data_IF_365319179027
#
_entry.id   IF_365319179027
#
_cell.length_a   1.000
_cell.length_b   1.000
_cell.length_c   1.000
_cell.angle_alpha   90.00
_cell.angle_beta   90.00
_cell.angle_gamma   90.00
#
_symmetry.space_group_name_H-M   'P 1'
#
loop_
_entity.id
_entity.type
_entity.pdbx_description
1 polymer ?
#
# COMPACT_ATOMS: atom_id res chain seq x y z
N UNK A 1 -39.43 -27.18 -14.69
CA UNK A 1 -37.98 -26.74 -15.75
C UNK A 1 -37.16 -26.81 -14.91
N UNK A 2 -36.07 -27.17 -15.25
CA UNK A 2 -34.54 -27.02 -14.89
C UNK A 2 -34.22 -25.56 -14.51
N UNK A 3 -33.58 -24.80 -13.87
CA UNK A 3 -32.95 -23.65 -13.70
C UNK A 3 -32.02 -23.13 -14.65
N UNK A 4 -31.27 -23.94 -15.45
CA UNK A 4 -30.86 -23.52 -16.46
C UNK A 4 -31.26 -23.66 -17.65
N UNK A 5 -32.04 -24.21 -18.03
CA UNK A 5 -33.29 -24.33 -19.25
C UNK A 5 -34.27 -23.27 -19.03
N UNK A 6 -35.00 -22.51 -17.93
CA UNK A 6 -35.58 -21.34 -17.42
C UNK A 6 -34.44 -20.36 -17.76
N UNK A 7 -33.31 -19.87 -17.40
CA UNK A 7 -32.42 -18.72 -18.16
C UNK A 7 -31.92 -19.16 -19.27
N UNK A 8 -31.95 -19.96 -20.34
CA UNK A 8 -31.78 -20.15 -21.58
C UNK A 8 -32.98 -19.22 -22.42
N UNK A 9 -34.55 -19.71 -21.95
CA UNK A 9 -35.37 -19.44 -22.33
C UNK A 9 -35.69 -17.91 -22.00
N UNK A 10 -35.64 -17.50 -20.81
CA UNK A 10 -35.34 -15.90 -20.49
C UNK A 10 -34.33 -15.27 -21.38
N UNK A 11 -33.45 -15.66 -22.01
CA UNK A 11 -32.52 -14.81 -22.65
C UNK A 11 -32.89 -15.14 -23.78
N UNK A 12 -33.73 -15.81 -24.79
CA UNK A 12 -33.97 -15.88 -25.82
C UNK A 12 -35.10 -15.45 -26.29
N UNK A 13 -36.06 -15.50 -24.88
CA UNK A 13 -37.41 -14.09 -25.10
C UNK A 13 -36.78 -12.56 -24.98
N UNK A 14 -36.13 -12.68 -24.73
CA UNK A 14 -35.12 -11.00 -24.53
C UNK A 14 -34.74 -10.92 -25.45
N UNK A 15 -33.84 -11.77 -26.64
CA UNK A 15 -33.26 -11.52 -27.15
C UNK A 15 -33.94 -11.19 -28.64
N UNK A 16 -35.63 -11.97 -28.33
CA UNK A 16 -36.67 -12.34 -29.62
C UNK A 16 -37.40 -10.45 -28.97
N UNK A 17 -37.09 -9.44 -27.75
CA UNK A 17 -37.58 -7.91 -27.84
C UNK A 17 -39.01 -8.23 -26.96
N UNK A 18 -39.04 -9.32 -26.06
CA UNK A 18 -40.28 -9.54 -25.66
C UNK A 18 -40.13 -8.79 -24.33
N UNK A 19 -41.27 -8.34 -23.60
CA UNK A 19 -41.24 -7.54 -22.53
C UNK A 19 -41.12 -8.30 -21.17
N UNK A 20 -40.63 -7.52 -20.37
CA UNK A 20 -40.14 -8.59 -19.25
C UNK A 20 -41.16 -8.97 -18.39
N UNK A 21 -42.11 -8.65 -18.40
CA UNK A 21 -43.33 -8.82 -17.76
C UNK A 21 -44.32 -9.64 -18.37
N UNK A 22 -44.07 -9.93 -19.78
CA UNK A 22 -44.92 -11.22 -20.35
C UNK A 22 -43.73 -12.38 -20.06
N UNK A 23 -42.47 -12.32 -20.64
CA UNK A 23 -41.62 -13.37 -20.00
C UNK A 23 -41.71 -13.83 -18.60
N UNK A 24 -41.78 -12.99 -17.12
CA UNK A 24 -42.63 -13.18 -16.12
C UNK A 24 -43.41 -14.32 -16.12
N UNK A 25 -44.97 -13.51 -16.60
CA UNK A 25 -46.34 -14.45 -16.70
C UNK A 25 -46.25 -15.63 -17.49
N UNK A 26 -45.36 -15.85 -18.22
CA UNK A 26 -45.07 -17.09 -19.20
C UNK A 26 -44.39 -17.70 -18.24
N UNK A 27 -43.44 -17.93 -17.52
CA UNK A 27 -42.62 -18.68 -17.13
C UNK A 27 -42.89 -18.99 -15.48
N UNK A 28 -43.77 -17.70 -15.03
CA UNK A 28 -44.07 -18.51 -13.30
C UNK A 28 -45.12 -19.58 -13.65
N UNK A 29 -44.81 -20.62 -12.15
CA UNK A 29 -45.48 -21.66 -12.11
C UNK A 29 -44.46 -22.53 -12.50
N UNK A 30 -43.61 -22.47 -13.59
CA UNK A 30 -43.09 -23.68 -14.10
C UNK A 30 -41.87 -23.98 -12.92
N UNK A 31 -42.01 -23.97 -11.74
CA UNK A 31 -41.09 -24.64 -11.07
C UNK A 31 -39.90 -24.11 -10.39
N UNK A 32 -40.17 -22.60 -10.46
CA UNK A 32 -39.25 -21.72 -9.74
C UNK A 32 -40.12 -20.82 -9.10
N UNK A 33 -39.63 -20.12 -7.34
CA UNK A 33 -40.47 -19.31 -7.05
C UNK A 33 -40.64 -18.17 -7.43
N UNK A 34 -41.38 -17.50 -7.62
CA UNK A 34 -41.81 -16.10 -8.22
C UNK A 34 -40.70 -14.90 -7.81
N UNK A 35 -39.95 -15.15 -6.14
CA UNK A 35 -38.73 -13.87 -6.00
C UNK A 35 -37.74 -14.56 -6.71
N UNK A 36 -37.17 -15.98 -6.80
CA UNK A 36 -36.24 -16.09 -7.03
C UNK A 36 -36.49 -15.87 -9.36
N UNK A 37 -37.51 -16.09 -9.48
CA UNK A 37 -37.59 -16.15 -10.79
C UNK A 37 -37.35 -14.03 -11.01
N UNK A 38 -38.05 -13.44 -10.63
CA UNK A 38 -38.01 -11.77 -10.52
C UNK A 38 -36.74 -11.67 -10.27
N UNK A 39 -35.92 -11.96 -9.02
CA UNK A 39 -34.64 -12.33 -9.43
C UNK A 39 -33.55 -12.00 -10.33
N UNK A 40 -33.79 -12.87 -10.82
CA UNK A 40 -33.30 -13.75 -12.31
C UNK A 40 -33.48 -12.66 -13.52
N UNK A 41 -34.43 -12.13 -13.78
CA UNK A 41 -35.18 -11.42 -14.74
C UNK A 41 -34.55 -10.07 -14.59
N UNK A 42 -34.57 -9.51 -13.24
CA UNK A 42 -34.48 -8.15 -12.41
C UNK A 42 -33.03 -7.85 -12.62
N UNK A 43 -31.56 -8.99 -12.65
CA UNK A 43 -30.27 -8.59 -13.10
C UNK A 43 -29.83 -9.45 -14.04
N UNK A 44 -31.00 -9.01 -15.07
CA UNK A 44 -30.33 -9.24 -16.42
C UNK A 44 -30.91 -8.19 -17.42
N UNK A 45 -30.14 -7.48 -17.93
CA UNK A 45 -29.85 -5.88 -18.52
C UNK A 45 -30.56 -6.40 -20.09
N UNK A 46 -31.38 -5.28 -20.26
CA UNK A 46 -31.88 -5.31 -21.72
C UNK A 46 -31.13 -4.67 -22.72
N UNK A 47 -30.57 -5.59 -23.55
CA UNK A 47 -29.79 -5.46 -24.82
C UNK A 47 -30.22 -4.04 -25.26
N UNK A 48 -31.02 -3.36 -25.65
CA UNK A 48 -30.97 -1.79 -25.86
C UNK A 48 -30.33 -0.78 -24.84
N UNK A 49 -30.69 -0.94 -23.48
CA UNK A 49 -30.15 -0.07 -22.37
C UNK A 49 -28.57 -0.63 -22.46
N UNK A 50 -27.70 -1.67 -22.79
CA UNK A 50 -26.60 -1.87 -22.86
C UNK A 50 -26.12 -1.24 -24.08
N UNK A 51 -26.82 -1.03 -25.06
CA UNK A 51 -26.15 0.10 -26.57
C UNK A 51 -26.80 1.50 -26.19
N UNK A 52 -27.93 2.38 -25.29
CA UNK A 52 -28.02 3.17 -25.19
C UNK A 52 -26.52 3.75 -23.83
N UNK A 53 -26.37 2.67 -22.99
CA UNK A 53 -25.19 3.58 -22.06
C UNK A 53 -24.44 2.82 -22.16
N UNK A 54 -23.45 2.32 -23.37
CA UNK A 54 -22.22 1.82 -23.52
C UNK A 54 -21.13 2.69 -23.51
N UNK A 55 -21.64 4.27 -23.69
CA UNK A 55 -20.43 4.84 -23.05
C UNK A 55 -19.66 4.97 -21.55
N UNK A 56 -21.07 4.79 -20.75
CA UNK A 56 -21.41 5.05 -19.54
C UNK A 56 -20.55 3.65 -19.05
N UNK A 57 -20.44 2.62 -19.65
CA UNK A 57 -20.56 1.19 -19.45
C UNK A 57 -18.38 1.45 -19.50
N UNK A 58 -18.41 1.75 -20.75
CA UNK A 58 -17.06 1.81 -20.95
C UNK A 58 -16.11 2.39 -20.20
N UNK A 59 -16.64 3.71 -19.53
CA UNK A 59 -16.36 4.59 -18.73
C UNK A 59 -16.02 3.72 -17.18
N UNK A 60 -16.86 2.99 -16.81
CA UNK A 60 -16.92 2.08 -15.51
C UNK A 60 -15.56 1.28 -15.87
N UNK A 61 -15.75 0.68 -16.68
CA UNK A 61 -14.67 -0.44 -16.52
C UNK A 61 -13.45 0.41 -16.92
N UNK A 62 -12.99 1.71 -17.46
CA UNK A 62 -11.99 2.34 -17.87
C UNK A 62 -11.69 2.42 -16.37
N UNK A 63 -12.57 3.14 -15.26
CA UNK A 63 -12.12 3.55 -14.06
C UNK A 63 -11.43 2.12 -12.95
N UNK A 64 -12.50 1.31 -13.31
CA UNK A 64 -12.12 -0.10 -12.46
C UNK A 64 -10.60 -0.89 -12.89
N UNK A 65 -10.35 -0.33 -13.92
CA UNK A 65 -8.50 -1.06 -14.38
C UNK A 65 -8.03 0.15 -13.97
N UNK A 66 -8.38 1.59 -13.95
CA UNK A 66 -7.13 2.05 -13.11
C UNK A 66 -7.27 2.52 -11.77
N UNK A 67 -8.26 1.71 -11.18
CA UNK A 67 -8.38 1.74 -9.45
C UNK A 67 -7.47 0.20 -9.67
N UNK A 68 -7.31 -0.74 -9.97
CA UNK A 68 -6.34 -2.10 -10.10
C UNK A 68 -5.11 -1.71 -10.58
N UNK A 69 -4.80 -1.21 -11.49
CA UNK A 69 -3.60 -0.96 -11.52
C UNK A 69 -2.97 0.06 -10.23
N UNK A 70 -4.00 1.30 -9.66
CA UNK A 70 -3.38 1.75 -8.79
C UNK A 70 -3.41 1.25 -7.33
N UNK A 71 -3.96 0.59 -7.32
CA UNK A 71 -3.66 -0.99 -6.06
C UNK A 71 -2.85 -1.20 -6.40
N UNK A 72 -2.76 -2.25 -6.77
CA UNK A 72 -1.66 -2.77 -7.55
C UNK A 72 -0.24 -2.32 -7.06
N UNK A 73 -0.09 -1.21 -7.54
CA UNK A 73 1.32 -0.30 -7.50
C UNK A 73 1.43 0.09 -6.20
N UNK A 74 0.67 0.80 -5.36
CA UNK A 74 0.88 0.86 -3.60
C UNK A 74 0.92 -0.57 -2.97
N UNK A 75 0.29 -1.23 -3.44
CA UNK A 75 0.81 -2.58 -2.53
C UNK A 75 2.03 -3.08 -2.75
N UNK A 76 2.37 -3.13 -4.12
CA UNK A 76 4.32 -3.18 -4.50
C UNK A 76 5.10 -2.61 -3.86
N UNK A 77 4.61 -0.84 -3.65
CA UNK A 77 5.61 0.28 -3.03
C UNK A 77 5.49 -0.17 -1.87
N UNK A 78 4.67 -0.54 -0.90
CA UNK A 78 4.34 -1.13 0.85
C UNK A 78 5.05 -2.74 0.72
N UNK A 79 4.76 -3.09 0.07
CA UNK A 79 6.24 -4.61 -0.43
C UNK A 79 7.43 -4.09 -0.83
N UNK A 80 7.79 -3.51 -1.56
CA UNK A 80 9.01 -2.63 -1.65
C UNK A 80 9.86 -1.85 -0.45
N UNK A 81 9.08 -1.56 0.17
CA UNK A 81 9.47 -0.88 1.23
C UNK A 81 9.80 -1.83 2.94
N UNK A 82 9.01 -2.65 2.61
CA UNK A 82 8.96 -3.54 4.27
C UNK A 82 10.49 -4.67 3.90
N UNK A 83 10.88 -4.40 3.26
CA UNK A 83 12.31 -5.01 3.02
C UNK A 83 12.10 -6.63 3.25
N UNK A 84 13.32 -7.03 2.09
CA UNK A 84 13.75 -8.84 2.48
C UNK A 84 12.81 -9.74 1.67
N UNK A 85 13.31 -10.81 1.42
CA UNK A 85 12.51 -11.56 0.60
C UNK A 85 11.30 -12.25 0.98
N UNK A 86 11.08 -12.50 2.20
CA UNK A 86 9.99 -12.10 3.17
C UNK A 86 8.66 -11.05 2.65
N UNK A 87 9.18 -10.14 2.66
CA UNK A 87 8.36 -8.86 1.88
C UNK A 87 7.85 -8.84 1.16
N UNK A 88 9.25 -9.43 0.08
CA UNK A 88 8.20 -9.53 -1.60
C UNK A 88 7.05 -10.85 -1.78
N UNK A 89 7.28 -11.38 -1.30
CA UNK A 89 6.81 -12.92 -1.21
C UNK A 89 5.04 -12.47 -0.77
N UNK A 90 5.49 -11.66 0.54
CA UNK A 90 4.47 -11.36 0.90
C UNK A 90 3.54 -10.29 -0.07
N UNK A 91 4.19 -9.54 -0.41
CA UNK A 91 3.60 -8.34 -1.37
C UNK A 91 3.17 -9.00 -2.30
N UNK A 92 4.22 -10.10 -3.26
CA UNK A 92 3.45 -10.88 -4.18
C UNK A 92 1.92 -11.80 -3.91
N UNK A 93 1.97 -12.07 -3.19
CA UNK A 93 0.93 -13.07 -2.08
C UNK A 93 -0.11 -11.89 -2.17
N UNK A 94 0.13 -10.45 -1.20
CA UNK A 94 -1.33 -9.59 -1.04
C UNK A 94 -1.37 -9.26 -2.61
N UNK A 95 -0.58 -8.85 -3.77
CA UNK A 95 -0.76 -8.37 -4.76
C UNK A 95 -2.11 -9.69 -5.62
N UNK A 96 -1.79 -10.54 -5.63
CA UNK A 96 -1.90 -11.79 -6.27
C UNK A 96 -4.06 -11.66 -5.51
N UNK A 97 -3.50 -11.51 -4.18
CA UNK A 97 -4.87 -11.97 -3.88
C UNK A 97 -6.09 -10.49 -4.02
N UNK A 98 -5.98 -9.03 -3.24
CA UNK A 98 -5.86 -8.39 -3.59
C UNK A 98 -6.27 -7.92 -5.39
N UNK A 99 -5.31 -8.52 -6.23
CA UNK A 99 -5.49 -7.46 -7.60
C UNK A 99 -6.14 -8.56 -8.35
N UNK A 100 -6.52 -10.06 -7.82
CA UNK A 100 -7.26 -11.47 -8.31
C UNK A 100 -8.73 -10.78 -8.04
N UNK A 101 -9.08 -10.25 -6.59
CA UNK A 101 -10.42 -9.34 -5.95
C UNK A 101 -10.70 -8.83 -6.62
N UNK A 102 -9.96 -7.14 -6.87
CA UNK A 102 -10.31 -6.21 -7.46
C UNK A 102 -10.79 -6.47 -9.17
N UNK A 103 -9.89 -8.02 -9.99
CA UNK A 103 -9.88 -8.01 -10.99
C UNK A 103 -11.24 -8.85 -11.53
N UNK A 104 -12.28 -9.70 -10.50
CA UNK A 104 -13.35 -9.95 -10.06
C UNK A 104 -14.48 -8.68 -10.86
N UNK A 105 -13.94 -7.38 -10.01
CA UNK A 105 -15.26 -6.40 -9.55
C UNK A 105 -15.14 -5.58 -11.61
N UNK A 106 -13.88 -5.83 -12.32
CA UNK A 106 -13.52 -5.66 -13.92
C UNK A 106 -13.96 -6.39 -14.42
N UNK A 107 -13.96 -7.86 -14.68
CA UNK A 107 -14.46 -8.70 -14.71
C UNK A 107 -16.15 -8.59 -15.06
N UNK A 108 -16.91 -8.59 -13.97
CA UNK A 108 -18.23 -8.32 -13.82
C UNK A 108 -18.70 -6.90 -14.48
N UNK A 109 -17.93 -5.72 -14.21
CA UNK A 109 -18.43 -4.37 -14.94
C UNK A 109 -18.77 -5.24 -16.45
N UNK A 110 -17.07 -5.50 -16.89
CA UNK A 110 -17.00 -6.14 -18.46
C UNK A 110 -18.66 -7.09 -18.76
N UNK A 111 -18.77 -8.29 -17.71
CA UNK A 111 -20.08 -9.26 -18.25
C UNK A 111 -21.27 -8.50 -17.97
N UNK A 112 -21.37 -6.98 -17.73
CA UNK A 112 -22.33 -6.56 -17.20
C UNK A 112 -23.72 -7.12 -16.13
N UNK A 113 -22.59 -7.71 -15.01
CA UNK A 113 -23.26 -8.52 -14.00
C UNK A 113 -23.85 -7.53 -12.87
N UNK A 114 -24.97 -7.51 -12.60
CA UNK A 114 -25.49 -6.54 -11.38
C UNK A 114 -25.13 -7.22 -10.03
N UNK A 115 -23.93 -7.98 -9.54
CA UNK A 115 -23.64 -8.27 -8.57
C UNK A 115 -22.55 -7.05 -8.23
N UNK A 116 -21.75 -7.10 -9.55
CA UNK A 116 -20.61 -6.58 -9.49
C UNK A 116 -20.70 -4.88 -8.79
N UNK A 117 -21.68 -4.20 -9.66
CA UNK A 117 -22.09 -2.78 -9.28
C UNK A 117 -22.60 -2.72 -7.97
N UNK A 118 -23.33 -3.88 -7.36
CA UNK A 118 -24.33 -3.84 -6.02
C UNK A 118 -23.12 -3.72 -4.84
N UNK A 119 -22.24 -5.09 -5.15
CA UNK A 119 -20.75 -5.54 -4.29
C UNK A 119 -20.08 -4.06 -4.12
N UNK A 120 -19.63 -3.58 -5.21
CA UNK A 120 -18.77 -2.46 -5.15
C UNK A 120 -19.44 -1.42 -4.38
N UNK A 121 -20.99 -0.73 -4.75
CA UNK A 121 -21.55 0.26 -3.73
C UNK A 121 -21.50 -0.49 -2.20
N UNK A 122 -21.72 -1.11 -2.07
CA UNK A 122 -21.67 -2.27 -0.46
C UNK A 122 -20.47 -2.01 0.09
N UNK A 123 -19.70 -2.18 -0.61
CA UNK A 123 -17.79 -2.17 0.18
C UNK A 123 -17.31 -1.06 -0.13
N UNK A 124 -18.02 0.34 -1.05
CA UNK A 124 -17.65 1.68 -0.77
C UNK A 124 -18.70 1.99 0.23
N UNK A 125 -19.57 1.98 0.49
CA UNK A 125 -20.39 2.65 1.70
C UNK A 125 -19.67 1.87 3.26
N UNK A 126 -19.05 0.60 2.95
CA UNK A 126 -18.42 0.20 4.36
C UNK A 126 -17.06 0.38 4.68
N UNK A 127 -16.92 1.02 3.42
CA UNK A 127 -15.23 1.94 3.63
C UNK A 127 -15.60 3.28 4.19
N UNK A 128 -16.52 3.91 3.79
CA UNK A 128 -16.87 5.35 3.43
C UNK A 128 -16.30 5.94 5.39
N UNK A 129 -16.61 5.43 6.31
CA UNK A 129 -16.32 5.72 7.69
C UNK A 129 -14.95 5.94 8.05
N UNK A 130 -14.13 5.06 7.18
CA UNK A 130 -12.52 4.82 8.11
C UNK A 130 -12.36 5.93 6.90
N UNK A 131 -12.44 6.29 5.78
CA UNK A 131 -12.19 7.68 5.30
C UNK A 131 -12.09 8.77 5.70
N UNK A 132 -13.45 8.52 6.39
CA UNK A 132 -13.68 10.36 7.49
C UNK A 132 -12.77 10.18 8.74
N UNK A 133 -12.83 9.09 9.39
CA UNK A 133 -11.46 8.89 10.62
C UNK A 133 -10.06 8.94 9.60
N UNK A 134 -9.62 9.05 8.83
CA UNK A 134 -8.56 9.15 8.05
C UNK A 134 -8.55 10.74 7.47
N UNK A 135 -9.23 11.64 7.60
CA UNK A 135 -9.25 12.97 7.23
C UNK A 135 -8.09 13.79 8.65
N UNK A 136 -8.01 13.64 9.71
CA UNK A 136 -7.75 14.52 10.82
C UNK A 136 -6.26 14.29 10.36
N UNK A 137 -5.37 13.17 10.13
CA UNK A 137 -4.23 12.45 9.80
C UNK A 137 -3.77 13.46 8.59
N UNK A 138 -4.34 13.49 7.55
CA UNK A 138 -4.14 13.97 6.45
C UNK A 138 -4.87 15.03 5.75
N UNK A 139 -5.51 16.34 5.99
CA UNK A 139 -6.61 16.91 5.69
C UNK A 139 -7.22 17.12 3.84
N UNK A 140 -6.00 17.38 3.45
CA UNK A 140 -5.73 17.47 2.30
C UNK A 140 -6.05 16.24 1.28
N UNK A 141 -5.04 15.62 1.30
CA UNK A 141 -5.11 14.29 0.88
C UNK A 141 -6.42 13.09 0.89
N UNK A 142 -6.96 12.90 2.24
CA UNK A 142 -8.18 12.70 2.90
C UNK A 142 -9.44 13.20 1.95
N UNK A 143 -9.63 14.47 2.21
CA UNK A 143 -10.41 14.92 1.59
C UNK A 143 -10.65 15.01 -0.30
N UNK A 144 -9.58 14.99 -1.04
CA UNK A 144 -9.31 14.28 -2.44
C UNK A 144 -9.92 12.78 -2.57
N UNK A 145 -9.28 12.01 -1.66
CA UNK A 145 -9.78 11.07 -1.58
C UNK A 145 -10.79 10.63 -1.40
N UNK A 146 -11.47 11.08 -0.70
CA UNK A 146 -12.79 11.64 -0.08
C UNK A 146 -13.97 11.53 -0.96
N UNK A 147 -13.51 12.93 -1.78
CA UNK A 147 -14.35 13.50 -3.15
C UNK A 147 -14.36 12.31 -4.06
N UNK A 148 -13.15 12.08 -4.65
CA UNK A 148 -13.44 10.72 -5.77
C UNK A 148 -13.75 9.37 -4.73
N UNK A 149 -13.93 9.06 -3.80
CA UNK A 149 -14.73 7.46 -3.15
C UNK A 149 -16.25 8.38 -3.52
N UNK A 150 -16.87 9.16 -3.03
CA UNK A 150 -17.80 10.02 -3.05
C UNK A 150 -18.93 9.98 -4.49
N UNK A 151 -18.15 10.33 -5.22
CA UNK A 151 -17.96 10.65 -7.10
C UNK A 151 -17.85 9.24 -7.56
N UNK A 152 -17.35 8.26 -6.91
CA UNK A 152 -17.27 7.13 -7.89
C UNK A 152 -18.15 5.96 -7.26
N UNK A 153 -19.07 6.05 -6.10
CA UNK A 153 -20.36 5.64 -5.30
C UNK A 153 -21.70 6.41 -6.27
N UNK A 154 -21.89 7.45 -6.42
CA UNK A 154 -22.14 7.99 -6.98
C UNK A 154 -22.43 8.14 -8.55
N UNK A 155 -21.42 7.57 -8.96
CA UNK A 155 -21.23 7.29 -10.75
C UNK A 155 -21.45 5.50 -10.91
N UNK A 156 -21.15 4.97 -10.37
CA UNK A 156 -21.68 3.25 -10.47
C UNK A 156 -23.05 3.32 -9.78
N UNK A 157 -23.58 4.04 -9.20
CA UNK A 157 -24.85 3.84 -9.09
C UNK A 157 -25.70 4.27 -9.86
N UNK A 158 -25.54 5.40 -10.32
CA UNK A 158 -25.92 5.74 -11.92
C UNK A 158 -25.86 4.70 -12.52
N UNK A 159 -24.92 4.01 -13.03
CA UNK A 159 -24.92 3.21 -14.03
C UNK A 159 -25.22 1.94 -14.06
N UNK A 160 -25.62 1.49 -12.41
CA UNK A 160 -26.46 0.39 -12.05
C UNK A 160 -27.56 0.88 -12.09
N UNK A 161 -28.25 2.20 -11.53
CA UNK A 161 -30.06 2.43 -12.10
C UNK A 161 -30.63 2.17 -13.30
N UNK A 162 -29.66 2.60 -14.26
CA UNK A 162 -29.93 3.01 -15.72
C UNK A 162 -29.64 1.67 -16.46
N UNK A 163 -28.84 0.53 -15.76
CA UNK A 163 -28.83 -0.60 -16.63
C UNK A 163 -29.72 -1.61 -15.91
N UNK A 164 -30.35 -1.30 -14.92
CA UNK A 164 -30.60 -2.75 -13.57
C UNK A 164 -32.11 -1.58 -13.09
N UNK A 165 -33.20 -1.08 -14.27
CA UNK A 165 -34.22 0.01 -13.24
C UNK A 165 -35.09 -1.23 -12.74
N UNK A 166 -35.24 -2.23 -12.75
CA UNK A 166 -35.59 -3.37 -11.85
C UNK A 166 -35.28 -3.47 -10.99
N UNK A 167 -34.39 -3.47 -10.07
CA UNK A 167 -33.41 -3.64 -8.91
C UNK A 167 -33.67 -2.33 -8.32
N UNK A 168 -34.12 -2.58 -6.82
CA UNK A 168 -34.05 -1.57 -5.84
C UNK A 168 -32.59 -1.88 -5.41
N UNK A 169 -31.83 -1.57 -3.97
CA UNK A 169 -30.68 -1.19 -3.29
C UNK A 169 -30.39 -2.25 -2.91
N UNK A 170 -31.50 -3.58 -2.86
CA UNK A 170 -31.71 -4.98 -2.09
C UNK A 170 -32.32 -6.27 -3.23
N UNK A 171 -32.89 -5.45 -3.92
CA UNK A 171 -33.68 -6.88 -4.54
C UNK A 171 -34.22 -6.08 -5.64
N UNK A 172 -35.11 -7.60 -6.52
CA UNK A 172 -36.00 -7.46 -7.34
C UNK A 172 -37.24 -5.93 -6.98
N UNK A 173 -37.74 -4.99 -7.47
CA UNK A 173 -38.71 -4.05 -7.52
C UNK A 173 -39.96 -4.74 -6.92
N UNK A 174 -40.87 -4.19 -5.98
CA UNK A 174 -42.00 -4.96 -5.56
C UNK A 174 -43.04 -3.57 -5.38
N UNK A 175 -44.01 -4.09 -6.24
CA UNK A 175 -45.06 -2.75 -5.93
C UNK A 175 -46.77 -3.15 -5.80
N UNK A 176 -46.94 -2.99 -4.67
CA UNK A 176 -48.34 -3.41 -3.91
C UNK A 176 -48.56 -5.17 -4.26
N UNK A 177 -47.24 -5.55 -3.63
CA UNK A 177 -47.42 -7.12 -3.82
C UNK A 177 -46.85 -7.93 -4.57
N UNK A 178 -46.66 -7.07 -6.14
CA UNK A 178 -46.08 -7.49 -7.39
C UNK A 178 -44.96 -7.17 -7.96
N UNK A 179 -44.57 -7.91 -8.42
CA UNK A 179 -43.16 -7.80 -9.44
C UNK A 179 -43.09 -6.81 -10.64
N UNK A 180 -42.76 -6.04 -10.85
CA UNK A 180 -43.50 -4.71 -11.69
C UNK A 180 -41.97 -4.45 -12.52
N UNK A 181 -41.38 -4.61 -13.67
CA UNK A 181 -40.76 -4.22 -14.40
C UNK A 181 -41.08 -3.39 -15.49
N UNK A 182 -39.73 -2.44 -15.46
CA UNK A 182 -39.41 -1.13 -16.17
C UNK A 182 -39.69 -0.83 -17.63
N UNK A 183 -40.92 -0.48 -18.08
CA UNK A 183 -40.94 -0.71 -19.55
C UNK A 183 -40.31 0.25 -20.39
N UNK A 184 -39.10 -0.67 -20.87
CA UNK A 184 -38.11 -0.42 -21.83
C UNK A 184 -38.80 0.69 -23.39
N UNK A 185 -38.66 1.76 -23.22
CA UNK A 185 -38.72 2.72 -24.38
C UNK A 185 -38.03 1.75 -25.89
N UNK A 186 -38.68 1.19 -26.99
CA UNK A 186 -37.53 1.09 -28.08
C UNK A 186 -37.16 2.00 -28.77
N UNK A 187 -35.82 1.75 -29.50
CA UNK A 187 -34.98 3.13 -29.63
C UNK A 187 -35.57 3.57 -30.59
N UNK A 188 -36.09 4.95 -30.60
CA UNK A 188 -36.26 5.97 -31.64
C UNK A 188 -35.45 5.46 -33.23
N UNK A 189 -36.42 5.31 -34.55
CA UNK A 189 -35.76 5.25 -35.52
C UNK A 189 -34.14 6.14 -35.68
N UNK A 190 -34.67 7.17 -35.14
CA UNK A 190 -33.26 8.08 -35.14
C UNK A 190 -32.21 7.82 -34.64
N UNK A 191 -32.70 7.03 -33.16
CA UNK A 191 -31.27 6.84 -32.59
C UNK A 191 -30.78 5.53 -33.14
N UNK A 192 -31.64 4.35 -33.53
CA UNK A 192 -31.17 3.35 -34.97
C UNK A 192 -30.24 4.12 -35.99
N UNK A 193 -28.70 3.97 -36.29
CA UNK A 193 -27.79 4.32 -37.27
C UNK A 193 -29.03 3.12 -38.01
N UNK A 194 -28.44 3.06 -38.95
CA UNK A 194 -29.11 2.46 -40.05
C UNK A 194 -28.22 0.92 -39.94
N UNK A 195 -29.20 0.02 -39.54
CA UNK A 195 -29.10 -1.60 -39.55
C UNK A 195 -28.04 -1.68 -40.55
N UNK A 196 -28.04 -1.32 -41.95
CA UNK A 196 -27.12 -1.78 -42.98
C UNK A 196 -25.50 -0.95 -42.29
N UNK A 197 -25.48 -0.07 -41.72
CA UNK A 197 -24.13 0.61 -41.31
C UNK A 197 -23.66 -0.51 -39.92
N UNK A 198 -24.63 -0.52 -39.22
CA UNK A 198 -24.25 -1.73 -38.23
C UNK A 198 -23.83 -3.30 -38.76
N UNK A 199 -24.47 -3.47 -39.37
CA UNK A 199 -24.24 -4.80 -40.22
C UNK A 199 -23.10 -4.93 -41.26
N UNK A 200 -22.41 -3.63 -41.47
CA UNK A 200 -21.33 -3.59 -42.15
C UNK A 200 -20.40 -3.10 -41.26
N UNK A 201 -20.06 -2.76 -40.15
CA UNK A 201 -19.06 -1.88 -39.30
C UNK A 201 -19.35 -3.37 -38.31
N UNK A 202 -20.09 -4.22 -37.63
CA UNK A 202 -20.31 -5.46 -37.19
C UNK A 202 -18.81 -6.37 -37.58
N UNK A 203 -18.85 -7.05 -38.57
CA UNK A 203 -17.61 -7.84 -38.91
C UNK A 203 -16.31 -7.01 -38.42
N UNK A 204 -16.03 -5.67 -38.99
CA UNK A 204 -15.04 -5.31 -38.92
C UNK A 204 -14.04 -4.96 -37.60
N UNK A 205 -15.53 -4.61 -36.39
CA UNK A 205 -15.27 -4.47 -35.40
C UNK A 205 -14.89 -5.40 -34.05
N UNK A 206 -15.32 -6.13 -34.62
CA UNK A 206 -15.74 -7.52 -33.61
C UNK A 206 -14.65 -8.63 -33.98
N UNK A 207 -13.31 -8.61 -34.85
CA UNK A 207 -12.35 -9.29 -35.00
C UNK A 207 -11.20 -8.59 -34.75
N UNK A 208 -10.93 -7.35 -34.72
CA UNK A 208 -9.86 -6.60 -34.70
C UNK A 208 -9.09 -6.26 -33.20
N UNK A 209 -10.05 -5.99 -32.35
CA UNK A 209 -9.49 -5.10 -31.04
C UNK A 209 -9.73 -5.31 -29.83
N UNK A 210 -10.36 -6.86 -29.18
CA UNK A 210 -10.83 -7.10 -27.79
C UNK A 210 -9.39 -8.32 -27.74
N UNK A 211 -9.05 -9.16 -28.85
CA UNK A 211 -7.72 -9.90 -28.64
C UNK A 211 -6.69 -9.23 -28.75
N UNK A 212 -6.17 -7.71 -29.78
CA UNK A 212 -5.25 -7.05 -29.13
C UNK A 212 -5.29 -6.38 -28.04
N UNK A 213 -6.34 -5.56 -27.75
CA UNK A 213 -6.12 -4.71 -26.01
C UNK A 213 -5.73 -5.85 -24.97
N UNK A 214 -6.34 -6.97 -25.11
CA UNK A 214 -6.43 -7.93 -24.04
C UNK A 214 -4.32 -8.36 -23.88
N UNK A 215 -3.94 -8.65 -24.98
CA UNK A 215 -2.67 -8.68 -25.52
C UNK A 215 -1.78 -7.45 -25.11
N UNK A 216 -2.24 -6.20 -25.59
CA UNK A 216 -1.43 -5.26 -25.00
C UNK A 216 -1.77 -4.84 -23.34
N UNK A 217 -2.49 -5.32 -22.82
CA UNK A 217 -2.36 -5.42 -21.52
C UNK A 217 -1.99 -6.13 -21.16
N UNK A 218 -2.02 -7.02 -21.28
CA UNK A 218 -0.99 -8.54 -21.03
C UNK A 218 0.86 -8.28 -20.88
N UNK A 219 0.83 -7.50 -21.87
CA UNK A 219 2.31 -7.08 -22.17
C UNK A 219 2.48 -6.21 -21.10
N UNK A 220 2.05 -5.33 -21.50
CA UNK A 220 2.02 -4.21 -20.22
C UNK A 220 2.37 -4.39 -18.68
N UNK A 221 1.32 -5.53 -18.60
CA UNK A 221 1.46 -6.05 -16.88
C UNK A 221 2.45 -7.21 -16.89
N UNK A 222 3.24 -7.61 -18.09
CA UNK A 222 4.58 -8.20 -17.80
C UNK A 222 5.85 -7.28 -17.96
N UNK A 223 5.83 -6.25 -18.78
CA UNK A 223 6.76 -5.04 -19.16
C UNK A 223 7.00 -4.64 -17.81
N UNK A 224 5.70 -4.42 -16.79
CA UNK A 224 5.72 -3.82 -15.36
C UNK A 224 6.40 -4.91 -14.59
N UNK A 225 5.68 -5.72 -14.36
CA UNK A 225 6.98 -6.88 -13.40
C UNK A 225 8.16 -6.98 -13.57
N UNK A 226 8.48 -7.13 -15.25
CA UNK A 226 10.19 -7.34 -15.68
C UNK A 226 10.47 -5.99 -15.37
N UNK A 227 10.31 -4.71 -15.37
CA UNK A 227 10.81 -3.51 -14.74
C UNK A 227 10.89 -3.44 -13.42
N UNK A 228 9.88 -3.85 -12.52
CA UNK A 228 9.70 -4.19 -11.27
C UNK A 228 11.19 -5.45 -10.59
N UNK A 229 11.17 -6.53 -10.96
CA UNK A 229 12.19 -7.51 -10.70
C UNK A 229 13.35 -6.60 -11.17
N UNK A 230 13.65 -6.07 -12.37
CA UNK A 230 15.28 -5.70 -12.61
C UNK A 230 15.63 -4.31 -11.28
N UNK A 231 14.13 -3.47 -10.79
CA UNK A 231 14.98 -2.50 -9.88
C UNK A 231 14.93 -3.22 -8.67
N UNK A 232 13.93 -3.86 -8.58
CA UNK A 232 14.90 -4.76 -6.91
C UNK A 232 15.85 -5.50 -6.96
N UNK A 233 16.38 -5.94 -8.21
CA UNK A 233 18.09 -6.56 -8.55
C UNK A 233 18.70 -5.60 -8.34
N UNK A 234 18.09 -4.06 -8.94
CA UNK A 234 19.39 -3.10 -8.94
C UNK A 234 19.42 -2.42 -7.76
N UNK A 235 18.46 -2.36 -6.97
CA UNK A 235 18.93 -2.23 -5.20
C UNK A 235 19.27 -3.33 -4.18
N UNK A 236 19.33 -4.17 -4.62
CA UNK A 236 19.85 -5.37 -4.24
C UNK A 236 21.47 -5.50 -4.53
N UNK A 237 21.95 -4.69 -5.62
CA UNK A 237 22.89 -4.43 -5.81
C UNK A 237 23.66 -3.64 -5.42
N UNK A 238 23.20 -2.57 -5.37
CA UNK A 238 23.27 -1.22 -5.24
C UNK A 238 24.03 -0.82 -3.51
N UNK A 239 22.91 -1.42 -2.79
CA UNK A 239 22.55 -1.80 -1.12
C UNK A 239 22.60 -3.03 -0.51
N UNK A 240 23.94 -3.88 -0.75
CA UNK A 240 24.11 -5.13 -0.62
C UNK A 240 23.77 -5.40 1.13
N UNK A 241 24.53 -4.06 1.48
CA UNK A 241 24.82 -4.66 3.26
C UNK A 241 23.52 -3.76 3.99
N UNK A 242 23.25 -3.08 3.64
CA UNK A 242 21.56 -2.33 4.34
C UNK A 242 20.78 -3.49 4.00
N UNK A 243 20.47 -4.07 3.23
CA UNK A 243 19.51 -5.45 2.64
C UNK A 243 20.01 -6.44 3.15
N UNK A 244 21.39 -6.56 3.75
CA UNK A 244 21.69 -7.87 4.81
C UNK A 244 21.05 -7.43 6.19
N UNK A 245 21.23 -6.79 6.45
CA UNK A 245 21.17 -5.68 7.71
C UNK A 245 19.86 -5.86 8.17
N UNK A 246 18.72 -5.47 7.21
CA UNK A 246 17.40 -5.83 7.42
C UNK A 246 16.81 -6.96 7.56
N UNK A 247 16.98 -7.83 6.57
CA UNK A 247 17.23 -9.04 6.33
C UNK A 247 17.58 -9.85 8.16
N UNK A 248 18.67 -9.63 8.58
CA UNK A 248 19.11 -10.18 10.16
C UNK A 248 18.41 -9.43 10.81
N UNK A 249 17.75 -8.35 10.82
CA UNK A 249 16.74 -7.61 12.01
C UNK A 249 15.06 -8.53 12.00
N UNK A 250 14.88 -9.24 11.12
CA UNK A 250 13.96 -9.30 10.90
C UNK A 250 13.62 -11.15 11.04
N UNK A 251 14.80 -11.65 10.55
CA UNK A 251 14.92 -13.25 10.71
C UNK A 251 15.70 -13.63 11.58
N UNK A 252 16.31 -12.58 12.62
CA UNK A 252 17.53 -13.32 13.41
C UNK A 252 17.15 -12.90 15.20
N UNK A 253 16.80 -13.61 15.97
CA UNK A 253 16.57 -13.42 17.41
C UNK A 253 17.41 -12.77 17.81
N UNK A 254 17.47 -11.62 18.53
CA UNK A 254 18.44 -10.55 18.89
C UNK A 254 18.25 -10.31 20.44
N UNK A 255 19.04 -10.06 21.21
CA UNK A 255 18.67 -9.28 22.39
C UNK A 255 18.33 -8.00 22.42
N UNK A 256 17.43 -7.40 23.17
CA UNK A 256 17.10 -6.17 23.98
C UNK A 256 18.54 -5.53 24.31
N UNK A 257 18.94 -4.12 24.19
CA UNK A 257 19.47 -3.90 24.73
C UNK A 257 19.02 -2.33 25.45
N UNK A 258 19.34 -2.24 26.69
CA UNK A 258 18.80 -1.78 27.89
C UNK A 258 19.63 -0.70 28.83
N UNK A 259 20.26 0.58 28.55
CA UNK A 259 21.53 0.99 29.05
C UNK A 259 20.93 2.47 28.60
N UNK A 260 21.60 3.53 29.71
CA UNK A 260 21.47 4.65 29.81
C UNK A 260 22.91 5.38 28.83
N UNK A 261 22.84 6.61 27.98
CA UNK A 261 23.66 7.00 27.37
C UNK A 261 25.06 7.26 28.39
N UNK A 262 24.75 8.26 29.11
CA UNK A 262 25.51 8.70 30.29
C UNK A 262 25.72 7.26 30.97
N UNK A 263 25.87 6.26 31.42
CA UNK A 263 26.63 5.04 31.57
C UNK A 263 27.96 4.80 30.97
N UNK A 264 27.61 5.45 30.14
CA UNK A 264 28.74 4.84 28.75
C UNK A 264 30.00 5.68 29.22
N UNK A 265 31.50 5.14 29.72
CA UNK A 265 32.71 5.76 30.38
C UNK A 265 33.80 5.61 29.24
N UNK A 266 34.58 6.62 29.08
CA UNK A 266 35.62 6.54 28.59
C UNK A 266 36.91 6.01 28.78
N UNK A 267 36.54 5.67 30.26
CA UNK A 267 37.57 4.80 30.88
C UNK A 267 37.29 2.91 30.64
N UNK A 268 36.89 2.85 29.71
CA UNK A 268 35.94 1.38 29.86
C UNK A 268 37.30 1.06 28.60
N UNK A 269 37.46 0.60 28.71
CA UNK A 269 38.38 -1.17 28.14
C UNK A 269 37.36 -2.11 27.04
N UNK A 270 37.51 -2.18 26.22
CA UNK A 270 36.90 -4.22 25.96
C UNK A 270 36.47 -4.87 26.63
N UNK A 271 37.06 -5.31 27.97
CA UNK A 271 37.11 -6.15 28.91
C UNK A 271 36.04 -5.46 29.60
N UNK A 272 35.97 -4.13 30.15
CA UNK A 272 35.11 -3.47 30.70
C UNK A 272 33.84 -3.50 29.96
N UNK A 273 33.74 -2.88 28.65
CA UNK A 273 32.48 -3.27 28.14
C UNK A 273 31.86 -4.68 27.97
N UNK A 274 32.71 -5.22 27.80
CA UNK A 274 31.77 -6.99 28.10
C UNK A 274 31.21 -7.55 28.99
N UNK A 275 32.06 -6.98 30.34
CA UNK A 275 31.92 -6.98 31.48
C UNK A 275 30.06 -6.25 32.04
N UNK A 276 30.53 -5.10 31.51
CA UNK A 276 29.18 -4.29 32.03
C UNK A 276 27.67 -4.56 30.96
N UNK A 277 28.25 -4.92 29.82
CA UNK A 277 27.08 -5.25 29.18
C UNK A 277 27.01 -6.72 28.60
N UNK A 278 27.06 -7.54 29.35
CA UNK A 278 27.73 -8.87 28.92
C UNK A 278 26.60 -9.73 28.36
N UNK A 279 25.18 -9.15 28.59
CA UNK A 279 24.04 -9.88 27.42
C UNK A 279 24.43 -9.91 26.25
N UNK A 280 24.86 -8.55 25.43
CA UNK A 280 25.43 -8.79 24.77
C UNK A 280 26.56 -9.33 24.00
N UNK A 281 26.53 -10.51 22.37
CA UNK A 281 26.91 -10.59 21.60
C UNK A 281 28.21 -9.69 21.26
N UNK A 282 29.60 -9.56 21.63
CA UNK A 282 30.32 -8.50 20.67
C UNK A 282 31.06 -9.30 19.96
N UNK A 283 31.32 -9.01 18.52
CA UNK A 283 32.32 -9.15 17.87
C UNK A 283 33.33 -8.12 17.56
N UNK A 284 34.30 -8.34 18.12
CA UNK A 284 35.37 -7.26 18.18
C UNK A 284 36.69 -7.09 17.07
N UNK A 285 37.06 -6.19 16.52
CA UNK A 285 37.64 -6.53 15.29
C UNK A 285 39.03 -5.23 15.41
N UNK A 286 40.26 -5.48 14.91
CA UNK A 286 40.97 -3.98 14.66
C UNK A 286 40.81 -3.33 13.05
N UNK A 287 40.50 -2.21 13.38
CA UNK A 287 40.01 -1.33 12.53
C UNK A 287 41.08 -1.19 11.42
N UNK A 288 41.12 -1.33 9.60
CA UNK A 288 41.88 -0.85 9.17
C UNK A 288 42.55 1.05 9.14
N UNK A 289 43.71 1.49 9.15
CA UNK A 289 43.14 2.99 9.37
C UNK A 289 42.75 3.70 7.95
N UNK A 290 41.81 4.84 8.36
CA UNK A 290 40.78 5.21 7.50
C UNK A 290 39.74 4.70 7.45
N UNK A 291 39.63 3.87 7.42
CA UNK A 291 38.36 2.83 7.58
C UNK A 291 37.11 2.72 8.47
N UNK A 292 37.83 3.34 10.18
CA UNK A 292 36.38 3.39 10.94
C UNK A 292 37.40 4.26 11.59
N UNK A 293 36.70 5.04 12.57
CA UNK A 293 36.81 6.11 13.08
C UNK A 293 37.84 5.99 14.14
N UNK A 294 38.32 5.16 14.78
CA UNK A 294 38.91 4.14 15.69
C UNK A 294 39.68 3.01 15.78
N UNK A 295 41.16 2.86 16.12
CA UNK A 295 41.73 2.04 16.29
C UNK A 295 40.77 0.34 16.14
N UNK A 296 40.02 -0.11 17.21
CA UNK A 296 39.05 -1.04 17.10
C UNK A 296 37.77 -0.75 17.67
N UNK A 297 36.65 -1.87 16.98
CA UNK A 297 35.48 -1.80 17.12
C UNK A 297 34.73 -2.96 17.79
N UNK A 298 33.72 -3.05 17.94
CA UNK A 298 33.21 -4.37 18.86
C UNK A 298 31.59 -3.78 18.67
N UNK A 299 31.20 -4.74 17.98
CA UNK A 299 29.33 -4.84 17.17
C UNK A 299 29.00 -6.06 17.99
N UNK A 300 27.62 -5.73 18.47
CA UNK A 300 26.25 -6.40 19.07
C UNK A 300 25.27 -5.99 17.87
N UNK A 301 24.80 -7.50 17.76
CA UNK A 301 22.92 -7.72 17.09
C UNK A 301 22.02 -7.18 17.84
N UNK A 302 21.12 -6.11 17.82
CA UNK A 302 20.06 -5.92 18.43
C UNK A 302 18.68 -5.77 18.32
N UNK A 303 18.01 -6.37 19.15
CA UNK A 303 16.31 -6.16 18.41
C UNK A 303 15.76 -4.98 18.62
N UNK A 304 16.33 -4.24 19.98
CA UNK A 304 15.86 -2.93 20.15
C UNK A 304 16.39 -2.28 20.93
N UNK A 305 16.63 -0.92 21.38
CA UNK A 305 17.58 0.07 22.40
C UNK A 305 16.54 0.42 23.36
N UNK A 306 16.05 0.46 24.21
CA UNK A 306 14.95 0.94 25.41
C UNK A 306 13.34 0.95 25.33
N UNK A 307 12.98 0.18 24.38
CA UNK A 307 11.96 -0.80 23.36
C UNK A 307 11.43 0.17 22.07
N UNK A 308 12.70 0.75 21.38
CA UNK A 308 12.38 1.30 20.52
C UNK A 308 13.25 0.32 19.00
N UNK A 309 12.90 -0.35 18.58
CA UNK A 309 13.11 -1.45 17.42
C UNK A 309 14.84 -0.34 16.78
N UNK A 310 15.89 -1.60 17.16
CA UNK A 310 17.04 -0.95 16.49
C UNK A 310 18.02 -2.21 16.06
N UNK A 311 19.32 -2.19 15.30
CA UNK A 311 19.48 -2.89 14.16
C UNK A 311 20.85 -3.43 14.92
N UNK A 312 21.86 -2.50 14.61
CA UNK A 312 23.13 -2.85 15.63
C UNK A 312 23.34 -1.59 16.92
N UNK A 313 24.27 -2.43 17.48
CA UNK A 313 25.34 -1.37 18.91
C UNK A 313 26.78 -1.32 18.18
N UNK A 314 27.03 -0.25 17.64
CA UNK A 314 28.63 -0.08 17.59
C UNK A 314 29.65 0.22 18.92
N UNK A 315 30.58 -0.05 19.09
CA UNK A 315 31.57 0.78 19.87
C UNK A 315 32.93 0.39 19.70
N UNK A 316 33.44 2.13 19.91
CA UNK A 316 34.60 2.31 18.76
C UNK A 316 35.99 2.66 20.00
N UNK A 317 37.28 2.42 20.27
CA UNK A 317 37.73 2.29 21.58
C UNK A 317 39.33 2.81 19.87
N UNK A 318 39.86 3.99 20.87
CA UNK A 318 40.81 4.71 20.61
C UNK A 318 42.16 4.90 21.85
N UNK A 319 43.29 4.33 21.69
CA UNK A 319 44.26 3.99 22.81
C UNK A 319 43.65 2.71 24.13
N UNK A 320 43.39 1.94 23.42
CA UNK A 320 42.48 0.96 24.25
C UNK A 320 40.90 1.08 24.80
N UNK A 321 40.79 2.35 25.21
CA UNK A 321 39.72 3.04 26.02
C UNK A 321 38.48 3.42 24.78
N UNK A 322 37.18 3.14 25.42
CA UNK A 322 35.93 3.33 24.50
C UNK A 322 35.85 5.27 24.46
N UNK A 323 35.81 5.53 23.05
CA UNK A 323 35.78 6.59 22.73
C UNK A 323 34.53 7.28 22.19
N UNK A 324 33.52 6.00 21.39
CA UNK A 324 32.76 6.40 20.75
C UNK A 324 31.22 5.02 20.85
N UNK A 325 29.98 5.41 20.30
CA UNK A 325 29.20 4.37 20.13
C UNK A 325 28.23 4.70 19.36
N UNK A 326 27.69 3.64 18.75
CA UNK A 326 26.58 3.87 17.54
C UNK A 326 25.39 3.12 17.99
N UNK A 327 24.20 3.49 18.04
CA UNK A 327 23.33 2.59 17.68
C UNK A 327 22.36 3.25 16.27
N UNK A 328 22.11 2.26 15.64
CA UNK A 328 21.90 1.61 14.48
C UNK A 328 19.92 1.83 14.36
N UNK A 329 19.25 2.88 13.95
CA UNK A 329 17.96 2.46 13.74
C UNK A 329 17.15 2.48 12.78
N UNK A 330 16.27 1.27 12.48
CA UNK A 330 15.26 1.69 11.05
C UNK A 330 15.16 3.20 10.35
N UNK A 331 15.18 3.53 9.10
CA UNK A 331 14.47 4.32 8.77
C UNK A 331 13.10 5.24 9.57
N UNK A 332 12.50 3.94 9.72
CA UNK A 332 11.06 4.46 9.99
C UNK A 332 10.96 4.65 11.87
N UNK A 333 11.88 4.28 12.05
CA UNK A 333 12.13 4.51 13.76
C UNK A 333 12.37 5.83 14.14
N UNK A 334 12.77 6.56 13.46
CA UNK A 334 13.22 8.22 13.28
C UNK A 334 12.46 9.11 14.69
N UNK A 335 11.51 8.87 14.41
CA UNK A 335 10.63 9.98 15.73
C UNK A 335 10.53 8.89 17.18
N UNK A 336 10.44 8.00 17.01
CA UNK A 336 10.49 6.62 18.61
C UNK A 336 11.51 7.19 18.73
N UNK A 337 12.79 7.34 17.44
CA UNK A 337 14.36 7.50 18.32
C UNK A 337 14.53 8.80 19.13
N UNK A 338 14.17 9.70 18.34
CA UNK A 338 13.99 11.51 18.51
C UNK A 338 13.25 11.31 19.95
N UNK A 339 12.06 10.85 20.13
CA UNK A 339 11.02 11.16 21.19
C UNK A 339 11.51 10.16 22.36
N UNK A 340 12.34 9.29 22.28
CA UNK A 340 13.13 8.38 23.54
C UNK A 340 14.23 9.69 24.07
N UNK A 341 14.86 10.19 23.00
CA UNK A 341 16.16 10.94 23.17
C UNK A 341 15.58 12.20 24.07
N UNK A 342 14.68 12.89 23.87
CA UNK A 342 14.01 13.50 24.20
C UNK A 342 13.51 13.04 25.90
N UNK A 343 12.51 12.12 26.27
CA UNK A 343 12.21 11.73 27.60
C UNK A 343 13.79 11.30 28.17
N UNK A 344 14.27 10.87 27.57
CA UNK A 344 15.88 10.64 28.48
C UNK A 344 16.66 11.56 28.88
N UNK A 345 16.65 13.02 27.80
CA UNK A 345 18.13 13.89 27.71
C UNK A 345 17.16 15.04 28.06
N UNK A 346 16.12 15.08 27.55
CA UNK A 346 15.14 16.53 27.48
C UNK A 346 15.45 17.13 26.30
N UNK A 347 15.50 18.47 26.48
CA UNK A 347 15.59 19.29 24.84
C UNK A 347 17.30 19.21 24.62
N UNK A 348 17.40 19.24 23.04
CA UNK A 348 18.72 19.39 22.66
C UNK A 348 19.42 20.65 22.58
N UNK A 349 20.40 20.74 23.04
CA UNK A 349 21.30 22.12 23.46
C UNK A 349 21.92 22.41 22.12
N UNK A 350 22.07 21.64 21.09
CA UNK A 350 22.13 21.72 20.04
C UNK A 350 22.10 21.37 18.42
N UNK A 351 21.56 21.94 17.81
CA UNK A 351 21.58 21.24 16.14
C UNK A 351 22.67 22.23 15.13
N UNK A 352 23.47 21.21 14.31
CA UNK A 352 23.95 21.72 13.38
C UNK A 352 22.96 22.33 11.93
N UNK A 353 23.58 23.51 11.55
CA UNK A 353 22.73 24.47 10.93
C UNK A 353 22.67 24.30 9.03
N UNK A 354 23.81 23.17 8.86
CA UNK A 354 24.09 22.98 7.25
C UNK A 354 24.11 21.12 7.45
N UNK A 355 23.99 20.39 6.28
CA UNK A 355 24.18 18.87 6.85
C UNK A 355 25.88 18.69 6.38
N UNK A 356 26.23 17.59 7.33
CA UNK A 356 27.67 17.04 7.06
C UNK A 356 27.25 15.48 6.81
N UNK A 357 28.07 15.05 5.62
CA UNK A 357 27.64 13.74 5.35
C UNK A 357 26.35 13.23 4.44
N UNK A 358 25.30 14.82 4.63
CA UNK A 358 24.21 14.69 3.89
C UNK A 358 23.24 14.55 4.77
N UNK A 359 23.44 14.32 6.37
CA UNK A 359 22.43 14.46 7.47
C UNK A 359 22.95 15.92 8.58
N UNK A 360 21.70 16.02 8.52
CA UNK A 360 21.51 16.90 9.89
C UNK A 360 21.51 16.73 11.26
N UNK A 361 22.23 16.95 12.03
CA UNK A 361 22.55 16.42 13.67
C UNK A 361 21.83 17.25 14.49
N UNK A 362 21.01 16.97 15.48
CA UNK A 362 21.00 17.35 16.97
C UNK A 362 21.63 16.53 17.99
N UNK A 363 22.00 17.31 18.89
CA UNK A 363 22.65 17.62 20.34
C UNK A 363 22.56 17.11 21.47
N UNK A 364 23.06 16.53 22.34
CA UNK A 364 22.81 16.48 23.80
C UNK A 364 24.14 16.79 24.38
N UNK A 365 24.74 17.31 25.39
CA UNK A 365 25.50 17.31 26.22
C UNK A 365 25.08 16.89 27.40
N UNK A 366 26.31 15.66 27.74
CA UNK A 366 25.85 14.84 28.80
C UNK A 366 26.89 15.68 30.23
N UNK A 367 25.94 15.06 31.18
CA UNK A 367 26.89 15.56 32.82
C UNK A 367 28.11 15.37 33.03
N UNK A 368 28.77 14.02 32.23
CA UNK A 368 29.96 13.40 32.32
C UNK A 368 31.13 14.93 30.91
N UNK A 369 30.57 15.50 30.43
CA UNK A 369 31.55 16.01 29.57
C UNK A 369 31.34 15.52 28.25
N UNK A 370 30.56 14.16 28.28
CA UNK A 370 30.13 13.49 26.56
C UNK A 370 29.51 14.31 26.09
N UNK A 371 29.10 13.35 24.96
CA UNK A 371 28.16 14.36 23.81
C UNK A 371 26.58 13.18 23.24
N UNK A 372 25.55 13.39 22.86
CA UNK A 372 24.93 12.22 21.79
C UNK A 372 24.70 13.21 21.06
N UNK A 373 24.38 12.46 19.68
CA UNK A 373 24.17 13.23 18.57
C UNK A 373 22.94 12.15 18.28
N UNK A 374 22.07 12.80 17.35
CA UNK A 374 20.88 12.31 16.37
C UNK A 374 20.60 12.58 15.19
N UNK A 375 20.29 12.36 14.01
CA UNK A 375 19.83 12.27 13.03
C UNK A 375 18.88 13.60 13.21
N UNK A 376 18.77 14.62 12.79
CA UNK A 376 17.83 15.57 13.13
C UNK A 376 16.41 15.70 11.65
N UNK A 377 17.14 14.93 10.88
CA UNK A 377 16.55 15.17 9.62
C UNK A 377 15.85 12.80 9.26
N UNK A 378 15.15 12.98 8.75
CA UNK A 378 14.79 11.23 8.56
C UNK A 378 15.41 11.30 6.97
N UNK A 379 15.96 9.92 6.74
CA UNK A 379 16.47 10.08 5.59
C UNK A 379 15.58 9.76 4.84
N UNK A 380 15.17 10.08 3.44
CA UNK A 380 14.40 9.70 2.43
C UNK A 380 14.77 8.42 2.08
N UNK A 381 15.65 7.62 1.73
CA UNK A 381 15.93 6.46 1.32
C UNK A 381 15.77 5.57 2.65
N UNK A 382 14.76 4.83 2.75
CA UNK A 382 14.21 3.83 3.50
C UNK A 382 15.19 3.10 3.83
N UNK A 383 16.36 2.99 3.01
CA UNK A 383 17.43 1.81 3.60
C UNK A 383 18.27 2.06 4.43
N UNK A 384 18.68 3.34 4.36
CA UNK A 384 19.41 4.67 5.25
C UNK A 384 18.90 4.39 6.53
N UNK A 385 19.85 4.29 7.31
CA UNK A 385 20.01 4.41 9.23
C UNK A 385 19.73 5.41 9.58
N UNK A 386 18.78 5.77 10.90
CA UNK A 386 19.07 6.51 11.95
C UNK A 386 20.26 5.86 12.55
N UNK A 387 21.05 7.23 12.77
CA UNK A 387 22.10 6.44 14.32
C UNK A 387 21.50 7.25 15.17
N UNK A 388 21.84 7.28 16.61
CA UNK A 388 21.93 7.61 18.00
C UNK A 388 23.48 7.53 18.04
N UNK A 389 24.09 8.44 18.42
CA UNK A 389 25.77 8.17 18.31
C UNK A 389 25.95 9.38 19.39
N UNK A 390 26.92 8.33 20.61
CA UNK A 390 27.89 8.77 22.17
C UNK A 390 28.86 8.99 21.45
N UNK A 391 29.67 10.47 22.16
CA UNK A 391 30.85 10.41 21.83
C UNK A 391 31.26 11.19 23.50
N UNK A 392 32.98 10.38 23.91
CA UNK A 392 33.19 10.84 25.00
C UNK A 392 33.55 12.20 25.48
N UNK A 393 34.15 12.31 26.98
CA UNK A 393 34.01 13.60 27.53
C UNK A 393 35.48 13.84 26.68
N UNK A 394 36.56 12.80 27.03
CA UNK A 394 38.05 13.06 26.15
C UNK A 394 38.10 13.17 24.70
N UNK A 395 36.78 12.49 24.20
CA UNK A 395 37.08 13.24 22.44
C UNK A 395 36.48 14.31 22.61
N UNK A 396 35.16 15.09 23.24
CA UNK A 396 35.05 16.04 23.28
C UNK A 396 35.71 17.45 23.89
N UNK A 397 36.89 16.80 24.89
CA UNK A 397 38.06 17.93 25.17
C UNK A 397 38.98 18.23 24.09
N UNK A 398 39.41 17.38 23.13
CA UNK A 398 39.93 17.29 22.02
C UNK A 398 39.52 17.93 20.55
N UNK A 399 38.70 17.69 21.05
CA UNK A 399 37.80 18.09 19.65
C UNK A 399 36.33 18.47 20.06
N UNK A 400 36.14 19.68 20.26
CA UNK A 400 34.78 20.50 21.10
C UNK A 400 33.47 19.66 20.09
N UNK A 401 32.84 19.39 20.60
CA UNK A 401 31.62 18.66 20.77
C UNK A 401 30.59 19.55 20.42
N UNK A 402 30.37 20.58 21.19
CA UNK A 402 29.45 21.85 21.11
C UNK A 402 30.49 22.95 20.79
N UNK A 403 29.96 23.73 19.76
CA UNK A 403 30.85 25.49 19.47
C UNK A 403 30.16 26.12 20.33
N UNK A 404 30.61 26.58 21.74
CA UNK A 404 29.90 27.52 22.08
C UNK A 404 28.93 28.99 21.58
N UNK A 405 28.02 29.47 21.14
CA UNK A 405 28.13 30.74 19.90
C UNK A 405 29.20 31.68 20.25
N UNK A 406 29.77 31.98 19.45
CA UNK A 406 30.49 33.09 19.86
C UNK A 406 29.93 34.34 19.95
N UNK A 407 30.37 34.67 21.04
CA UNK A 407 29.57 35.85 21.66
C UNK A 407 29.89 37.29 20.70
N UNK A 408 28.12 37.20 20.56
CA UNK A 408 27.67 38.36 19.72
C UNK A 408 27.62 39.99 20.47
#
# INVERSE_FOLDING_TARGET
MNRKQIRSAIDERLAQGHPKTAIFQALSRQGLSDRRLADLMATRPHPVLLQRHAGLIRAQVGIAWAQLVLVLLVCLWAGLNTGGVGGLIGALFVLALVGGFMYLFVWGFQRHRAWAYTASLVLGLINLPKALMDLPDAPVAGSVGLMVAVGLLGFTWHVRSKLFPDLTAFGPRKLDGEYRFARVEPLNAAELAPQSVLDAVVPAVRVASTRSLAARLRLAFLLVLLALVSFGAWVSQRFPNEIREYRLHFTTERPEAHFHLGFLSDEWTEDDLRKQLGWLQFRCQANRPGQYLDERSCFADIRSYNRVPAMTASFYFAQGKLNRAALQLPSWEHESGLTLLFRMLGRPQGAQARASAGVRLVGWQLDNGGAVYYNRDRPLNPLERNGIFWVSARHCQQHPCFTTPRGK
#
